data_IF_747008852986
#
_entry.id   IF_747008852986
#
_cell.length_a   1.000
_cell.length_b   1.000
_cell.length_c   1.000
_cell.angle_alpha   90.00
_cell.angle_beta   90.00
_cell.angle_gamma   90.00
#
_symmetry.space_group_name_H-M   'P 1'
#
loop_
_entity.id
_entity.type
_entity.pdbx_description
1 polymer ?
#
# COMPACT_ATOMS: atom_id res chain seq x y z
N UNK A 1 -25.31 4.41 10.12
CA UNK A 1 -24.41 2.91 10.39
C UNK A 1 -23.16 2.83 11.83
N UNK A 2 -23.82 2.27 11.96
CA UNK A 2 -21.97 1.61 13.05
C UNK A 2 -21.50 1.01 12.27
N UNK A 3 -19.99 1.20 12.15
CA UNK A 3 -18.82 0.63 11.71
C UNK A 3 -18.52 -0.80 12.53
N UNK A 4 -18.51 -2.04 12.53
CA UNK A 4 -17.95 -3.31 13.52
C UNK A 4 -16.75 -2.97 13.04
N UNK A 5 -15.89 -2.35 13.88
CA UNK A 5 -14.46 -2.29 13.88
C UNK A 5 -13.87 -3.95 14.33
N UNK A 6 -14.23 -4.81 15.03
CA UNK A 6 -14.12 -5.70 15.63
C UNK A 6 -14.00 -7.43 14.53
N UNK A 7 -14.48 -7.27 13.47
CA UNK A 7 -14.11 -7.81 12.13
C UNK A 7 -13.70 -7.50 11.18
N UNK A 8 -12.82 -6.29 10.98
CA UNK A 8 -12.26 -5.77 10.28
C UNK A 8 -10.56 -6.56 10.48
N UNK A 9 -9.80 -7.15 9.64
CA UNK A 9 -8.72 -7.55 9.76
C UNK A 9 -7.46 -6.66 10.33
N UNK A 10 -7.68 -5.59 9.77
CA UNK A 10 -6.59 -4.19 10.17
C UNK A 10 -6.81 -4.22 11.61
N UNK A 11 -7.71 -3.90 12.49
CA UNK A 11 -8.10 -3.76 13.57
C UNK A 11 -7.97 -5.19 14.52
N UNK A 12 -7.49 -5.68 14.00
CA UNK A 12 -7.38 -7.60 14.82
C UNK A 12 -5.81 -7.46 15.48
N UNK A 13 -5.51 -8.34 16.48
CA UNK A 13 -4.17 -8.34 17.35
C UNK A 13 -3.69 -9.35 16.18
N UNK A 14 -2.13 -9.43 15.84
CA UNK A 14 -1.55 -9.79 15.52
C UNK A 14 -0.47 -10.34 16.53
N UNK A 15 -0.66 -12.03 16.57
CA UNK A 15 0.06 -13.32 17.72
C UNK A 15 1.04 -13.05 17.90
N UNK A 16 1.61 -12.81 16.90
CA UNK A 16 3.25 -13.05 16.73
C UNK A 16 4.04 -12.09 17.53
N UNK A 17 3.41 -10.87 17.66
CA UNK A 17 3.47 -9.55 18.64
C UNK A 17 3.02 -9.14 20.07
N UNK A 18 2.27 -10.59 20.30
CA UNK A 18 1.27 -10.09 21.76
C UNK A 18 2.66 -9.90 22.71
N UNK A 19 3.64 -10.00 22.95
CA UNK A 19 4.37 -9.32 23.85
C UNK A 19 5.90 -8.82 23.53
N UNK A 20 5.78 -7.71 22.34
CA UNK A 20 6.35 -7.19 21.14
C UNK A 20 6.86 -6.19 22.51
N UNK A 21 6.60 -4.86 23.31
CA UNK A 21 6.65 -4.38 23.92
C UNK A 21 8.15 -4.96 25.19
N UNK A 22 8.09 -6.00 25.21
CA UNK A 22 9.13 -6.62 26.26
C UNK A 22 10.22 -7.39 25.68
N UNK A 23 10.34 -7.28 24.70
CA UNK A 23 11.19 -8.11 23.78
C UNK A 23 12.62 -7.30 23.60
N UNK A 24 13.91 -8.21 23.28
CA UNK A 24 15.46 -7.43 23.39
C UNK A 24 14.91 -6.70 21.81
N UNK A 25 15.69 -5.44 21.67
CA UNK A 25 15.60 -4.57 20.23
C UNK A 25 15.47 -5.42 18.90
N UNK A 26 16.43 -6.50 19.18
CA UNK A 26 16.58 -7.38 17.51
C UNK A 26 15.84 -8.19 18.07
N UNK A 27 15.05 -9.01 18.76
CA UNK A 27 14.24 -9.70 17.83
C UNK A 27 12.94 -9.05 18.55
N UNK A 28 12.59 -7.87 18.49
CA UNK A 28 11.46 -6.85 18.02
C UNK A 28 11.38 -6.72 16.85
N UNK A 29 12.84 -6.14 16.31
CA UNK A 29 13.12 -6.17 14.83
C UNK A 29 13.16 -7.41 14.16
N UNK A 30 13.41 -8.85 14.17
CA UNK A 30 12.73 -9.79 13.56
C UNK A 30 11.82 -9.81 13.69
N UNK A 31 10.84 -9.71 14.61
CA UNK A 31 8.92 -9.83 14.45
C UNK A 31 8.70 -8.64 13.57
N UNK A 32 8.71 -7.49 13.31
CA UNK A 32 8.92 -6.37 12.31
C UNK A 32 9.17 -7.25 10.99
N UNK A 33 10.44 -7.52 10.63
CA UNK A 33 10.66 -8.30 9.12
C UNK A 33 10.13 -9.39 8.80
N UNK A 34 10.01 -10.12 9.94
CA UNK A 34 8.80 -11.15 9.63
C UNK A 34 8.00 -11.52 8.72
N UNK A 35 7.38 -9.93 9.23
CA UNK A 35 5.88 -9.94 8.80
C UNK A 35 5.71 -8.82 7.19
N UNK A 36 7.09 -7.88 7.21
CA UNK A 36 7.04 -7.34 6.20
C UNK A 36 7.25 -8.44 4.67
N UNK A 37 8.10 -9.86 5.44
CA UNK A 37 8.18 -10.47 3.89
C UNK A 37 7.36 -11.10 3.49
N UNK A 38 5.82 -11.37 4.42
CA UNK A 38 4.60 -11.75 3.96
C UNK A 38 3.61 -10.54 3.06
N UNK A 39 4.25 -9.57 2.40
CA UNK A 39 4.05 -8.38 1.79
C UNK A 39 3.92 -8.92 0.38
N UNK A 40 5.01 -9.33 -0.32
CA UNK A 40 5.43 -9.62 -1.41
C UNK A 40 4.46 -10.57 -1.39
N UNK A 41 4.19 -12.00 -1.42
CA UNK A 41 3.60 -12.77 -1.49
C UNK A 41 1.99 -12.68 -1.71
N UNK A 42 1.50 -11.86 -1.06
CA UNK A 42 -0.08 -11.03 -1.04
C UNK A 42 -0.09 -9.77 -1.64
N UNK A 43 0.73 -9.10 -2.45
CA UNK A 43 0.81 -8.21 -3.94
C UNK A 43 1.05 -9.51 -5.08
N UNK A 44 1.61 -10.89 -4.96
CA UNK A 44 2.13 -11.59 -5.75
C UNK A 44 0.22 -12.02 -6.28
N UNK A 45 -0.80 -12.33 -5.17
CA UNK A 45 -1.90 -12.71 -5.62
C UNK A 45 -2.85 -11.75 -5.68
N UNK A 46 -2.31 -10.56 -5.86
CA UNK A 46 -3.48 -9.58 -6.26
C UNK A 46 -2.83 -8.61 -7.81
N UNK A 47 -1.90 -9.19 -8.86
CA UNK A 47 -1.79 -9.04 -9.62
C UNK A 47 -2.38 -8.91 -11.29
N UNK A 48 -3.40 -9.83 -11.16
CA UNK A 48 -4.70 -10.27 -11.93
C UNK A 48 -5.39 -8.88 -12.00
N UNK A 49 -5.59 -8.61 -10.31
CA UNK A 49 -6.11 -7.21 -10.46
C UNK A 49 -5.92 -6.13 -11.03
N UNK A 50 -4.45 -6.21 -10.47
CA UNK A 50 -3.44 -4.92 -10.92
C UNK A 50 -3.44 -4.36 -12.70
N UNK A 51 -3.20 -6.09 -12.46
CA UNK A 51 -3.03 -5.50 -14.52
C UNK A 51 -4.21 -5.38 -15.13
N UNK A 52 -5.30 -5.30 -14.66
CA UNK A 52 -6.47 -4.51 -15.01
C UNK A 52 -6.52 -3.17 -14.95
N UNK A 53 -6.05 -2.71 -13.67
CA UNK A 53 -5.77 -1.55 -13.80
C UNK A 53 -5.00 -0.73 -14.72
N UNK A 54 -3.67 -1.34 -14.54
CA UNK A 54 -2.57 -1.05 -15.47
C UNK A 54 -3.32 -0.21 -16.54
N UNK A 55 -4.00 -1.52 -17.48
CA UNK A 55 -4.79 -1.39 -18.75
C UNK A 55 -5.61 -0.55 -19.06
N UNK A 56 -6.49 -0.12 -18.24
CA UNK A 56 -6.52 0.83 -18.00
C UNK A 56 -6.18 2.13 -17.59
N UNK A 57 -5.55 2.21 -17.18
CA UNK A 57 -5.07 3.77 -16.79
C UNK A 57 -4.06 4.00 -18.29
N UNK A 58 -3.14 3.05 -18.87
CA UNK A 58 -2.54 3.15 -19.95
C UNK A 58 -3.55 3.31 -21.04
N UNK A 59 -4.90 2.75 -21.35
CA UNK A 59 -5.62 3.19 -21.85
C UNK A 59 -6.51 5.28 -22.06
N UNK A 60 -6.22 5.44 -20.58
CA UNK A 60 -6.79 6.91 -20.00
C UNK A 60 -6.04 7.89 -20.36
N UNK A 61 -4.41 7.53 -20.35
CA UNK A 61 -3.21 8.17 -20.60
C UNK A 61 -3.39 8.15 -22.36
N UNK A 62 -3.48 7.22 -23.13
CA UNK A 62 -3.67 7.43 -24.47
C UNK A 62 -4.85 8.34 -25.36
N UNK A 63 -5.45 8.33 -24.39
CA UNK A 63 -6.69 9.34 -24.77
C UNK A 63 -6.63 11.28 -23.75
N UNK A 64 -5.16 11.38 -23.46
CA UNK A 64 -5.48 12.59 -22.63
C UNK A 64 -5.98 12.22 -21.00
N UNK A 65 -6.47 11.35 -20.93
CA UNK A 65 -6.69 11.31 -19.56
C UNK A 65 -5.58 11.33 -18.66
N UNK A 66 -5.54 11.51 -17.07
CA UNK A 66 -4.95 11.83 -16.13
C UNK A 66 -5.19 10.47 -14.92
N UNK A 67 -4.15 9.64 -14.07
CA UNK A 67 -4.62 9.05 -12.90
C UNK A 67 -4.40 10.03 -11.62
N UNK A 68 -5.35 9.92 -10.40
CA UNK A 68 -5.84 10.61 -9.58
C UNK A 68 -5.61 9.58 -8.80
N UNK A 69 -4.63 9.96 -7.49
CA UNK A 69 -4.91 9.39 -6.49
C UNK A 69 -5.69 10.26 -5.19
N UNK A 70 -6.32 9.53 -4.32
CA UNK A 70 -7.32 10.17 -3.32
C UNK A 70 -7.04 9.10 -1.61
N UNK A 71 -7.00 9.91 -0.66
CA UNK A 71 -6.93 9.04 0.16
C UNK A 71 -6.37 10.06 1.47
N UNK A 72 -6.64 9.47 2.54
CA UNK A 72 -6.47 10.39 4.19
C UNK A 72 -4.84 9.66 4.67
N UNK A 73 -4.38 10.16 5.50
CA UNK A 73 -3.12 9.91 6.43
C UNK A 73 -1.71 9.37 5.47
N UNK A 74 -1.68 8.14 5.64
CA UNK A 74 -0.43 7.05 5.52
C UNK A 74 -1.02 7.34 3.77
N UNK A 75 -1.82 6.71 3.32
CA UNK A 75 -2.85 6.18 2.14
C UNK A 75 -2.50 7.44 1.15
N UNK A 76 -2.92 8.59 1.93
CA UNK A 76 -2.68 9.89 1.10
C UNK A 76 -1.69 10.54 0.87
N UNK A 77 -0.67 10.32 1.92
CA UNK A 77 1.08 10.92 1.15
C UNK A 77 1.71 9.71 0.21
N UNK A 78 1.27 8.34 0.33
CA UNK A 78 1.97 7.47 -0.83
C UNK A 78 1.62 7.50 -1.91
N UNK A 79 0.08 8.29 -2.16
CA UNK A 79 -0.30 8.78 -3.24
C UNK A 79 0.41 10.09 -4.15
N UNK A 80 0.70 10.75 -2.82
CA UNK A 80 1.38 12.03 -2.94
C UNK A 80 3.25 11.66 -3.68
N UNK A 81 3.82 10.86 -3.02
CA UNK A 81 4.75 9.97 -3.08
C UNK A 81 4.92 9.46 -4.57
N UNK A 82 4.76 8.97 -5.04
CA UNK A 82 4.06 8.12 -6.25
C UNK A 82 3.88 8.64 -7.71
N UNK A 83 2.83 9.83 -7.41
CA UNK A 83 2.77 10.92 -7.86
C UNK A 83 3.86 11.75 -8.48
N UNK A 84 4.38 12.65 -7.33
CA UNK A 84 5.94 13.00 -7.05
C UNK A 84 6.74 12.85 -7.74
N UNK A 85 7.50 11.27 -8.12
CA UNK A 85 8.29 10.49 -8.71
C UNK A 85 8.10 10.60 -10.17
N UNK A 86 6.82 11.07 -11.24
CA UNK A 86 6.58 10.42 -12.13
C UNK A 86 7.33 11.55 -13.64
N UNK A 87 7.07 13.26 -12.72
CA UNK A 87 7.32 13.72 -13.77
C UNK A 87 9.18 13.77 -13.91
N UNK A 88 10.16 13.99 -12.84
CA UNK A 88 11.15 13.39 -13.09
C UNK A 88 11.79 12.05 -13.54
N UNK A 89 11.32 10.70 -13.22
CA UNK A 89 11.19 9.86 -13.98
C UNK A 89 10.86 9.41 -14.80
N UNK A 90 9.72 9.92 -15.68
CA UNK A 90 8.80 9.71 -17.14
C UNK A 90 9.27 10.63 -17.89
N UNK A 91 9.69 12.32 -17.32
CA UNK A 91 9.24 13.24 -18.24
C UNK A 91 7.79 13.87 -18.31
N UNK A 92 6.86 13.56 -17.38
CA UNK A 92 5.26 13.50 -17.63
C UNK A 92 5.22 15.10 -17.14
N UNK A 93 4.10 15.80 -17.47
CA UNK A 93 3.91 17.33 -16.92
C UNK A 93 3.44 16.49 -15.42
N UNK A 94 3.48 17.80 -14.47
CA UNK A 94 3.27 17.45 -13.29
C UNK A 94 1.59 17.80 -12.85
N UNK A 95 0.78 17.88 -13.47
CA UNK A 95 -0.50 18.15 -13.50
C UNK A 95 -1.41 17.08 -13.88
#
# INVERSE_FOLDING_TARGET
>A
MKIDLTSMITESRNPASADIDSLPTLDMLRVINREDQTVAPAVEKTLPQVALVVDAVAQAFRLGGRLIYMGAGTSGRLGILDASECPPTFGTPAE
#
